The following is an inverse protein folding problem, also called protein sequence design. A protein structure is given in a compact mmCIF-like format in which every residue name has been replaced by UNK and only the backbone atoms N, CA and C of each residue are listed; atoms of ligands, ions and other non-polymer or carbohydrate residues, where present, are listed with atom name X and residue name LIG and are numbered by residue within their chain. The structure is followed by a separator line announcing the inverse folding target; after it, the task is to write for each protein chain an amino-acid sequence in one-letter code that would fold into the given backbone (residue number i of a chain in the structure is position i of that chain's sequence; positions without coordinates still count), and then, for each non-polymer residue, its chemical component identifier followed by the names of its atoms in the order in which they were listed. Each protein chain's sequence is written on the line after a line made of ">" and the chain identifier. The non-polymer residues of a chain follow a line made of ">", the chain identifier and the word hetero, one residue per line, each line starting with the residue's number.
data_IF_347881972155
#
_entry.id   IF_347881972155
#
_cell.length_a   1.000
_cell.length_b   1.000
_cell.length_c   1.000
_cell.angle_alpha   90.00
_cell.angle_beta   90.00
_cell.angle_gamma   90.00
#
_symmetry.space_group_name_H-M   'P 1'
#
loop_
_entity.id
_entity.type
_entity.pdbx_description
1 polymer ?
#
# COMPACT_ATOMS: atom_id res chain seq x y z
N UNK A 1 -23.90 -7.18 74.99
CA UNK A 1 -22.98 -7.19 73.76
C UNK A 1 -23.34 -7.02 72.71
N UNK A 2 -23.04 -5.68 72.07
CA UNK A 2 -21.86 -4.82 71.46
C UNK A 2 -21.67 -5.55 70.14
N UNK A 3 -21.31 -5.12 69.23
CA UNK A 3 -20.75 -5.36 67.99
C UNK A 3 -21.78 -5.86 66.97
N UNK A 4 -22.87 -5.42 66.76
CA UNK A 4 -23.53 -5.42 65.35
C UNK A 4 -24.49 -4.52 64.98
N UNK A 5 -23.70 -3.19 64.93
CA UNK A 5 -24.34 -1.96 64.24
C UNK A 5 -23.43 -1.13 63.08
N UNK A 6 -22.73 -2.10 62.72
CA UNK A 6 -21.95 -0.84 61.56
C UNK A 6 -21.50 -1.57 60.32
N UNK A 7 -22.50 -2.91 59.82
CA UNK A 7 -22.20 -3.45 58.41
C UNK A 7 -23.14 -2.68 57.22
N UNK A 8 -24.48 -1.65 57.70
CA UNK A 8 -25.31 -1.57 56.71
C UNK A 8 -25.41 -0.52 56.27
N UNK A 9 -24.46 0.61 56.89
CA UNK A 9 -24.43 1.75 56.20
C UNK A 9 -23.45 2.04 55.07
N UNK A 10 -22.56 1.27 54.36
CA UNK A 10 -21.79 1.77 53.55
C UNK A 10 -21.73 0.62 52.34
N UNK A 11 -23.33 0.03 51.83
CA UNK A 11 -23.36 -0.33 50.48
C UNK A 11 -24.94 0.40 49.91
N UNK A 12 -25.36 1.46 50.14
CA UNK A 12 -26.43 1.99 49.43
C UNK A 12 -25.48 3.32 48.43
N UNK A 13 -24.62 3.94 49.08
CA UNK A 13 -23.45 4.81 48.19
C UNK A 13 -23.04 4.52 46.97
N UNK A 14 -22.86 3.34 46.72
CA UNK A 14 -22.06 2.42 45.26
C UNK A 14 -23.14 2.39 44.21
N UNK A 15 -24.66 2.65 44.07
CA UNK A 15 -25.49 2.19 43.06
C UNK A 15 -26.47 3.66 42.55
N UNK A 16 -25.38 4.89 42.62
CA UNK A 16 -25.74 6.07 41.54
C UNK A 16 -24.80 6.39 40.34
N UNK A 17 -23.96 5.58 39.89
CA UNK A 17 -22.70 6.23 39.43
C UNK A 17 -23.56 5.52 38.11
N UNK A 18 -24.00 3.97 38.00
CA UNK A 18 -23.81 3.91 36.33
C UNK A 18 -25.29 4.49 35.60
N UNK A 19 -25.99 5.48 35.62
CA UNK A 19 -26.04 6.57 34.77
C UNK A 19 -24.92 7.25 34.02
N UNK A 20 -24.05 5.66 33.47
CA UNK A 20 -23.38 6.00 32.42
C UNK A 20 -24.38 6.45 31.12
N UNK A 21 -24.19 7.80 30.65
CA UNK A 21 -24.87 8.85 29.35
C UNK A 21 -23.99 7.55 28.46
N UNK A 22 -25.01 6.93 27.41
CA UNK A 22 -24.68 6.46 26.62
C UNK A 22 -24.69 7.41 25.69
N UNK A 23 -24.00 8.02 25.41
CA UNK A 23 -23.28 9.26 24.21
C UNK A 23 -23.31 7.73 23.08
N UNK A 24 -24.58 7.76 22.62
CA UNK A 24 -24.41 6.82 21.19
C UNK A 24 -23.24 7.74 20.65
N UNK A 25 -22.13 6.81 20.40
CA UNK A 25 -21.14 7.46 19.50
C UNK A 25 -22.16 7.38 18.30
N UNK A 26 -21.97 8.64 17.78
CA UNK A 26 -23.06 8.61 16.62
C UNK A 26 -21.16 8.41 15.82
N UNK A 27 -22.01 7.12 14.53
CA UNK A 27 -20.83 6.83 13.94
C UNK A 27 -20.53 7.49 13.14
N UNK A 28 -19.79 8.43 12.90
CA UNK A 28 -19.41 9.44 11.77
C UNK A 28 -20.31 9.05 10.29
N UNK A 29 -20.70 9.29 10.28
CA UNK A 29 -21.41 9.15 8.92
C UNK A 29 -20.04 8.98 7.77
N UNK A 30 -20.25 7.70 7.56
CA UNK A 30 -19.07 7.07 6.27
C UNK A 30 -19.46 8.10 4.86
N UNK A 31 -18.53 8.99 4.52
CA UNK A 31 -18.63 10.04 3.71
C UNK A 31 -18.54 9.46 2.14
N UNK A 32 -19.04 10.38 1.37
CA UNK A 32 -18.82 9.85 -0.08
C UNK A 32 -17.47 9.81 -0.32
N UNK A 33 -16.71 8.92 -1.01
CA UNK A 33 -14.97 8.80 -1.45
C UNK A 33 -15.52 9.48 -2.47
N UNK A 34 -14.49 10.33 -2.81
CA UNK A 34 -14.08 11.16 -4.33
C UNK A 34 -12.95 10.34 -5.59
N UNK A 35 -13.25 10.82 -6.56
CA UNK A 35 -11.71 10.07 -7.01
C UNK A 35 -10.87 10.90 -6.61
N UNK A 36 -10.67 12.32 -6.40
CA UNK A 36 -10.03 13.60 -5.46
C UNK A 36 -9.31 13.43 -4.53
N UNK A 37 -10.21 12.18 -3.69
CA UNK A 37 -9.51 11.70 -2.31
C UNK A 37 -8.65 11.09 -2.71
N UNK A 38 -8.41 9.92 -3.51
CA UNK A 38 -7.13 9.05 -4.06
C UNK A 38 -5.95 9.50 -4.20
N UNK A 39 -5.69 11.25 -5.02
CA UNK A 39 -4.76 11.67 -5.04
C UNK A 39 -3.82 11.56 -3.79
N UNK A 40 -4.16 11.87 -2.57
CA UNK A 40 -3.49 11.44 -1.29
C UNK A 40 -2.76 10.13 -0.73
N UNK A 41 -3.13 9.31 -1.57
CA UNK A 41 -2.77 7.47 -1.31
C UNK A 41 -1.83 7.10 -2.66
N UNK A 42 -1.54 6.10 -2.82
CA UNK A 42 -0.87 5.20 -2.99
C UNK A 42 -1.22 3.85 -2.56
N UNK A 43 -1.04 2.91 -2.97
CA UNK A 43 -1.62 1.53 -2.86
C UNK A 43 -0.14 0.77 -3.62
N UNK A 44 0.42 -0.81 -2.53
CA UNK A 44 1.01 -1.80 -3.42
C UNK A 44 0.29 -3.16 -3.07
N UNK A 45 0.70 -4.46 -3.24
CA UNK A 45 0.29 -5.11 -3.44
C UNK A 45 1.13 -6.25 -4.09
N UNK A 46 1.15 -7.72 -3.82
CA UNK A 46 1.52 -8.74 -4.65
C UNK A 46 0.33 -9.58 -5.12
N UNK A 47 0.95 -9.33 -6.70
CA UNK A 47 -0.16 -10.69 -7.76
C UNK A 47 0.90 -11.79 -7.31
N UNK A 48 -0.17 -12.72 -6.64
CA UNK A 48 0.76 -13.86 -6.97
C UNK A 48 0.31 -15.61 -8.06
N UNK A 49 1.44 -15.42 -8.68
CA UNK A 49 1.19 -16.80 -9.41
C UNK A 49 1.00 -17.67 -9.20
N UNK A 50 0.26 -18.85 -10.22
CA UNK A 50 -0.40 -20.49 -10.18
C UNK A 50 1.41 -21.31 -9.44
N UNK A 51 2.05 -20.42 -9.92
CA UNK A 51 3.82 -20.81 -9.56
C UNK A 51 4.31 -20.36 -8.10
N UNK A 52 3.47 -19.71 -7.65
CA UNK A 52 3.60 -18.99 -6.43
C UNK A 52 4.91 -17.99 -6.12
N UNK A 53 5.13 -17.34 -7.39
CA UNK A 53 5.99 -16.30 -7.72
C UNK A 53 5.18 -15.19 -7.05
N UNK A 54 5.44 -13.92 -6.65
CA UNK A 54 5.21 -12.83 -6.11
C UNK A 54 5.41 -12.06 -7.08
N UNK A 55 4.59 -11.04 -7.79
CA UNK A 55 4.61 -10.08 -8.43
C UNK A 55 4.42 -8.58 -7.77
N UNK A 56 4.90 -7.42 -7.41
CA UNK A 56 4.96 -6.43 -6.68
C UNK A 56 4.01 -5.35 -8.04
N UNK A 57 3.07 -5.10 -7.70
CA UNK A 57 1.79 -4.04 -8.25
C UNK A 57 1.25 -2.69 -7.33
N UNK A 58 2.17 -1.44 -8.02
CA UNK A 58 1.97 -0.24 -7.45
C UNK A 58 0.74 0.30 -8.05
N UNK A 59 0.13 1.19 -7.54
CA UNK A 59 -0.94 1.63 -8.11
C UNK A 59 -1.19 3.06 -7.74
N UNK A 60 -0.71 4.54 -8.30
CA UNK A 60 -1.05 5.77 -7.60
C UNK A 60 -1.89 6.58 -8.80
N UNK A 61 -2.30 7.36 -8.01
CA UNK A 61 -2.93 8.55 -8.66
C UNK A 61 -2.71 9.63 -9.15
N UNK A 62 -2.50 10.40 -10.02
CA UNK A 62 -2.52 11.78 -10.81
C UNK A 62 -3.65 12.50 -10.95
N UNK A 63 -3.74 13.95 -11.23
CA UNK A 63 -4.78 14.69 -11.73
C UNK A 63 -4.24 15.21 -13.35
N UNK A 64 -5.29 14.84 -14.37
CA UNK A 64 -4.59 15.23 -15.77
C UNK A 64 -5.88 16.19 -16.04
N UNK A 65 -5.80 17.60 -16.09
CA UNK A 65 -6.77 18.25 -16.02
C UNK A 65 -7.91 18.28 -14.98
N UNK A 66 -9.37 17.85 -15.62
CA UNK A 66 -10.18 17.91 -14.86
C UNK A 66 -10.36 16.01 -14.48
N UNK A 67 -9.71 15.40 -14.92
CA UNK A 67 -10.01 13.90 -14.73
C UNK A 67 -8.61 13.72 -13.59
N UNK A 68 -8.95 12.72 -12.73
CA UNK A 68 -8.16 11.59 -12.34
C UNK A 68 -7.79 10.48 -12.93
N UNK A 69 -6.17 10.29 -13.30
CA UNK A 69 -6.02 8.72 -13.44
C UNK A 69 -5.51 8.01 -12.49
N UNK A 70 -5.74 6.43 -12.39
CA UNK A 70 -4.79 5.77 -11.97
C UNK A 70 -4.23 4.93 -12.94
N UNK A 71 -2.75 4.44 -12.44
CA UNK A 71 -1.81 4.14 -12.98
C UNK A 71 -1.47 3.42 -12.02
N UNK A 72 -1.68 2.03 -12.56
CA UNK A 72 -0.58 0.46 -12.20
C UNK A 72 0.30 0.38 -13.00
N UNK A 73 1.44 0.13 -12.41
CA UNK A 73 3.07 -0.51 -12.53
C UNK A 73 3.04 -1.78 -12.23
N UNK A 74 3.56 -2.60 -12.46
CA UNK A 74 3.91 -3.26 -12.64
C UNK A 74 6.21 -3.65 -13.14
N UNK A 75 6.38 -4.98 -13.35
CA UNK A 75 7.95 -4.60 -13.56
C UNK A 75 8.18 -4.44 -14.86
N UNK A 76 7.26 -5.20 -15.98
CA UNK A 76 7.37 -5.06 -17.39
C UNK A 76 6.33 -4.04 -18.23
N UNK A 77 4.92 -3.50 -17.24
CA UNK A 77 4.30 -2.86 -17.89
C UNK A 77 3.82 -1.62 -17.17
N UNK A 78 3.04 -0.89 -17.67
CA UNK A 78 2.27 0.24 -17.19
C UNK A 78 0.85 0.50 -17.82
N UNK A 79 -0.39 0.75 -16.95
CA UNK A 79 -1.49 0.43 -17.73
C UNK A 79 -2.49 2.09 -16.53
N UNK A 80 -3.35 2.53 -17.33
CA UNK A 80 -3.50 3.91 -16.81
C UNK A 80 -5.33 3.94 -17.20
N UNK A 81 -5.64 4.25 -16.20
CA UNK A 81 -7.45 4.17 -16.27
C UNK A 81 -7.91 5.89 -15.69
N UNK A 82 -8.80 6.03 -16.05
CA UNK A 82 -9.64 7.18 -16.20
C UNK A 82 -10.36 6.50 -14.70
N UNK A 83 -10.38 7.60 -12.84
CA UNK A 83 -11.04 7.17 -12.07
C UNK A 83 -12.20 7.32 -12.15
N UNK A 84 -12.93 5.68 -11.91
CA UNK A 84 -14.75 6.24 -11.48
C UNK A 84 -14.96 5.27 -10.65
N UNK A 85 -15.37 6.35 -9.79
CA UNK A 85 -15.96 6.18 -8.13
C UNK A 85 -17.51 6.10 -8.10
N UNK A 86 -18.04 4.63 -7.74
CA UNK A 86 -19.30 4.06 -7.59
C UNK A 86 -19.50 4.04 -6.30
N UNK A 87 -20.07 4.09 -5.77
CA UNK A 87 -20.26 3.72 -3.81
C UNK A 87 -19.25 3.07 -3.30
N UNK A 88 -18.63 4.38 -3.47
CA UNK A 88 -17.24 4.10 -2.96
C UNK A 88 -16.60 2.75 -3.16
N UNK A 89 -16.47 2.87 -4.36
CA UNK A 89 -15.55 1.42 -4.97
C UNK A 89 -15.14 2.23 -6.49
N UNK A 90 -14.01 1.23 -6.04
CA UNK A 90 -12.72 1.27 -7.86
C UNK A 90 -13.06 0.77 -8.38
N UNK A 91 -13.46 0.14 -9.72
CA UNK A 91 -12.60 -0.83 -10.13
C UNK A 91 -11.40 -0.63 -11.30
N UNK A 92 -10.46 -1.29 -11.51
CA UNK A 92 -9.65 -1.46 -12.42
C UNK A 92 -9.44 -2.42 -13.19
N UNK A 93 -10.55 -2.09 -14.42
CA UNK A 93 -10.49 -2.54 -15.66
C UNK A 93 -8.82 -3.03 -16.53
N UNK A 94 -8.10 -3.55 -16.13
CA UNK A 94 -6.89 -3.73 -17.21
C UNK A 94 -6.77 -3.67 -18.38
N UNK A 95 -7.60 -4.80 -18.95
CA UNK A 95 -7.67 -4.89 -20.50
C UNK A 95 -9.15 -4.22 -21.01
N UNK A 96 -9.89 -3.44 -20.34
CA UNK A 96 -11.55 -3.21 -20.83
C UNK A 96 -12.08 -4.01 -21.56
N UNK A 97 -12.21 -4.89 -21.17
CA UNK A 97 -13.23 -6.17 -21.53
C UNK A 97 -13.62 -7.06 -20.07
N UNK A 98 -13.21 -6.63 -19.18
CA UNK A 98 -13.60 -7.35 -17.95
C UNK A 98 -13.13 -8.67 -17.51
N UNK A 99 -11.98 -8.88 -18.26
CA UNK A 99 -11.35 -10.46 -17.84
C UNK A 99 -10.15 -10.17 -17.13
N UNK A 100 -9.40 -9.30 -16.76
CA UNK A 100 -8.64 -9.14 -15.58
C UNK A 100 -8.87 -7.65 -14.65
N UNK A 101 -9.85 -8.05 -13.61
CA UNK A 101 -9.95 -6.14 -12.87
C UNK A 101 -9.78 -6.78 -11.35
N UNK A 102 -9.43 -6.00 -10.69
CA UNK A 102 -9.07 -5.17 -9.49
C UNK A 102 -10.36 -4.36 -8.68
N UNK A 103 -10.99 -4.40 -7.77
CA UNK A 103 -11.94 -3.82 -7.42
C UNK A 103 -11.21 -3.33 -5.82
N UNK A 104 -12.00 -2.53 -5.32
CA UNK A 104 -11.49 -1.21 -3.96
C UNK A 104 -12.37 -0.70 -3.63
N UNK A 105 -12.85 -1.24 -2.51
CA UNK A 105 -14.13 -1.20 -1.61
C UNK A 105 -13.11 0.82 -0.70
N UNK A 106 -13.44 1.54 -0.42
CA UNK A 106 -13.04 2.24 0.37
C UNK A 106 -14.20 3.05 1.71
N UNK A 107 -13.55 3.72 2.50
CA UNK A 107 -14.32 4.41 3.66
C UNK A 107 -14.07 5.73 3.71
N UNK A 108 -14.51 6.89 4.41
CA UNK A 108 -13.70 8.47 4.53
C UNK A 108 -14.93 8.58 5.87
N UNK A 109 -13.69 8.72 6.67
CA UNK A 109 -14.23 9.67 7.83
C UNK A 109 -12.82 10.65 8.24
N UNK A 110 -13.72 11.59 8.75
CA UNK A 110 -12.64 12.57 9.03
C UNK A 110 -11.78 12.96 8.20
N UNK A 111 -12.06 12.84 6.58
CA UNK A 111 -11.04 13.62 5.75
C UNK A 111 -10.22 11.95 5.48
N UNK A 112 -9.82 11.37 6.10
CA UNK A 112 -8.96 9.88 6.17
C UNK A 112 -9.53 8.64 5.42
N UNK A 113 -8.73 8.53 4.33
CA UNK A 113 -9.69 8.09 3.33
C UNK A 113 -8.63 5.83 3.87
N UNK A 114 -9.76 4.57 4.23
CA UNK A 114 -9.31 3.51 4.19
C UNK A 114 -9.81 2.83 3.46
N UNK A 115 -8.67 1.62 2.40
CA UNK A 115 -9.20 0.74 2.39
C UNK A 115 -9.81 -0.39 2.96
N UNK A 116 -11.42 -0.57 2.77
CA UNK A 116 -12.49 -1.76 3.47
C UNK A 116 -12.23 -3.58 2.68
N UNK A 117 -12.33 -3.03 1.08
CA UNK A 117 -11.84 -4.68 0.89
C UNK A 117 -10.98 -4.05 -0.39
N UNK A 118 -11.10 -5.45 -0.86
CA UNK A 118 -10.05 -5.61 -2.33
C UNK A 118 -10.20 -7.06 -2.85
N UNK A 119 -11.03 -7.04 -3.80
CA UNK A 119 -10.69 -8.35 -4.71
C UNK A 119 -10.51 -8.15 -5.78
N UNK A 120 -10.01 -9.43 -6.58
CA UNK A 120 -9.20 -9.85 -8.11
C UNK A 120 -9.37 -11.03 -8.70
N UNK A 121 -10.47 -10.67 -9.91
CA UNK A 121 -10.34 -11.80 -10.48
C UNK A 121 -9.62 -11.44 -11.62
N UNK A 122 -9.33 -13.05 -12.53
CA UNK A 122 -8.32 -13.10 -13.86
C UNK A 122 -9.16 -14.50 -14.32
N UNK A 123 -10.40 -13.81 -15.70
CA UNK A 123 -11.28 -15.08 -16.51
C UNK A 123 -9.90 -15.73 -17.16
N UNK A 124 -8.99 -15.58 -17.68
CA UNK A 124 -8.15 -16.79 -18.25
C UNK A 124 -7.03 -17.20 -17.43
N UNK A 125 -6.64 -16.62 -16.69
CA UNK A 125 -6.14 -16.96 -15.19
C UNK A 125 -6.48 -17.53 -13.97
N UNK A 126 -7.97 -18.21 -13.53
CA UNK A 126 -8.30 -18.24 -11.96
C UNK A 126 -7.25 -18.44 -10.94
N UNK A 127 -5.87 -18.97 -11.26
CA UNK A 127 -5.61 -19.65 -10.28
C UNK A 127 -4.52 -18.57 -9.56
N UNK A 128 -4.22 -17.38 -10.32
CA UNK A 128 -3.56 -16.23 -9.95
C UNK A 128 -4.40 -15.53 -8.84
N UNK A 129 -3.81 -15.26 -7.64
CA UNK A 129 -4.49 -14.34 -6.62
C UNK A 129 -3.84 -13.42 -5.99
N UNK A 130 -4.60 -11.94 -5.66
CA UNK A 130 -3.53 -10.74 -5.30
C UNK A 130 -3.92 -10.85 -4.09
N UNK A 131 -2.81 -10.77 -2.49
CA UNK A 131 -2.40 -9.95 -1.71
C UNK A 131 -3.45 -9.15 -0.97
N UNK A 132 -3.82 -8.67 0.11
CA UNK A 132 -4.39 -7.60 0.93
C UNK A 132 -3.26 -6.14 0.34
N UNK A 133 -3.77 -5.41 -0.53
CA UNK A 133 -3.12 -4.24 -0.64
C UNK A 133 -3.17 -3.67 0.54
N UNK A 134 -1.84 -2.79 0.61
CA UNK A 134 -1.62 -1.64 1.49
C UNK A 134 -1.23 -0.80 0.87
N UNK A 135 -2.64 0.40 1.70
CA UNK A 135 -2.98 1.73 1.12
C UNK A 135 -2.36 2.84 2.11
N UNK A 136 -1.17 3.88 1.77
CA UNK A 136 -0.83 4.48 2.79
C UNK A 136 -1.19 5.88 2.11
N UNK A 137 -0.99 6.92 2.65
CA UNK A 137 -1.21 8.38 2.02
C UNK A 137 0.40 8.63 1.43
N UNK A 138 0.49 9.52 0.55
CA UNK A 138 1.45 9.48 -0.08
C UNK A 138 3.19 10.04 1.12
N UNK A 139 2.42 10.81 2.13
CA UNK A 139 3.64 11.33 3.23
C UNK A 139 4.81 9.85 3.97
N UNK A 140 3.81 8.84 3.65
CA UNK A 140 4.51 7.71 3.72
C UNK A 140 5.45 6.84 2.65
N UNK A 141 5.34 7.49 1.63
CA UNK A 141 6.56 6.61 0.75
C UNK A 141 7.79 7.97 0.60
N UNK A 142 8.91 7.59 0.28
CA UNK A 142 9.69 8.41 -0.18
C UNK A 142 11.15 7.90 -1.26
N UNK A 143 11.42 9.12 -1.82
CA UNK A 143 12.16 9.25 -2.70
C UNK A 143 13.35 8.17 -2.93
N UNK A 144 13.35 8.00 -3.92
CA UNK A 144 15.03 6.84 -3.82
C UNK A 144 15.84 7.68 -4.16
N UNK A 145 15.81 8.56 -4.62
CA UNK A 145 17.09 9.30 -5.30
C UNK A 145 18.12 9.67 -3.65
N UNK A 146 19.18 9.44 -4.56
CA UNK A 146 20.75 9.91 -4.15
C UNK A 146 20.67 9.06 -2.31
N UNK A 147 20.25 7.66 -2.83
CA UNK A 147 20.62 6.79 -1.28
C UNK A 147 20.98 5.11 -2.00
N UNK A 148 21.43 4.90 -0.24
CA UNK A 148 21.98 4.07 -0.42
C UNK A 148 21.13 2.85 0.45
N UNK A 149 20.99 1.84 0.36
CA UNK A 149 19.99 0.38 1.03
C UNK A 149 20.95 -0.66 0.84
N UNK A 150 20.90 -1.46 1.95
CA UNK A 150 21.60 -2.64 2.23
C UNK A 150 20.77 -4.04 2.52
N UNK A 151 20.83 -5.12 2.17
CA UNK A 151 19.85 -5.95 2.12
C UNK A 151 19.70 -6.58 3.26
N UNK A 152 18.72 -7.37 4.30
CA UNK A 152 18.92 -7.27 5.16
C UNK A 152 19.14 -9.04 5.53
N UNK A 153 19.88 -9.64 4.42
CA UNK A 153 20.16 -10.99 4.53
C UNK A 153 21.56 -11.93 4.69
N UNK A 154 22.16 -10.36 5.86
CA UNK A 154 23.79 -11.28 6.58
C UNK A 154 24.79 -11.04 5.66
N UNK A 155 25.49 -12.29 5.35
CA UNK A 155 26.89 -12.37 4.86
C UNK A 155 26.85 -12.21 3.23
N UNK A 156 25.72 -12.39 2.58
CA UNK A 156 25.16 -11.83 0.81
C UNK A 156 24.76 -10.64 0.91
N UNK A 157 25.07 -9.90 1.75
CA UNK A 157 24.67 -8.80 2.04
C UNK A 157 24.63 -7.48 0.35
N UNK A 158 23.28 -7.37 -0.61
CA UNK A 158 23.67 -6.75 -1.29
C UNK A 158 23.18 -5.08 -1.36
N UNK A 159 23.86 -4.60 -1.69
CA UNK A 159 24.23 -3.13 -1.63
C UNK A 159 23.17 -2.21 -3.52
N UNK A 160 22.23 -1.84 -2.71
CA UNK A 160 21.55 -1.04 -3.60
C UNK A 160 22.04 0.41 -3.80
N UNK A 161 22.44 1.35 -4.65
CA UNK A 161 23.15 2.30 -4.21
C UNK A 161 21.73 3.78 -5.94
N UNK A 162 21.58 4.26 -5.37
CA UNK A 162 20.41 5.54 -5.80
C UNK A 162 21.63 6.65 -6.30
N UNK A 163 21.59 7.05 -7.77
CA UNK A 163 22.06 8.14 -7.78
C UNK A 163 20.74 9.54 -8.55
N UNK A 164 21.20 10.44 -9.14
CA UNK A 164 19.86 11.44 -9.53
C UNK A 164 19.33 10.74 -10.57
N UNK A 165 19.71 10.13 -11.36
CA UNK A 165 19.72 9.32 -13.21
C UNK A 165 19.47 7.84 -13.13
N UNK A 166 20.39 7.80 -12.50
CA UNK A 166 21.50 6.07 -12.08
C UNK A 166 21.01 5.45 -10.79
N UNK A 167 21.02 4.17 -11.28
CA UNK A 167 21.33 3.39 -10.05
C UNK A 167 22.24 1.81 -10.00
N UNK A 168 22.83 1.17 -8.98
CA UNK A 168 23.83 -0.04 -9.18
C UNK A 168 23.31 -1.07 -8.13
N UNK A 169 23.00 -2.25 -8.25
CA UNK A 169 23.31 -2.93 -7.60
C UNK A 169 24.50 -4.10 -7.84
N UNK A 170 24.97 -4.23 -5.94
CA UNK A 170 25.75 -4.79 -6.12
C UNK A 170 26.24 -6.70 -6.71
N UNK A 171 24.89 -6.84 -7.15
CA UNK A 171 24.67 -8.00 -8.07
C UNK A 171 25.41 -7.99 -9.73
N UNK A 172 25.54 -6.91 -9.88
CA UNK A 172 26.39 -6.20 -11.17
C UNK A 172 27.05 -5.45 -11.26
N UNK A 173 28.20 -5.10 -9.98
CA UNK A 173 29.12 -4.17 -9.33
C UNK A 173 29.67 -3.01 -10.76
N UNK A 174 29.76 -3.58 -12.11
CA UNK A 174 30.64 -2.99 -13.34
C UNK A 174 29.57 -2.79 -14.30
N UNK A 175 28.26 -2.54 -13.99
CA UNK A 175 27.18 -2.02 -14.84
C UNK A 175 26.37 -1.29 -13.83
N UNK A 176 26.36 -0.10 -14.08
CA UNK A 176 25.03 1.07 -13.93
C UNK A 176 23.66 0.63 -14.93
N UNK A 177 22.41 1.09 -13.89
CA UNK A 177 21.36 0.69 -14.57
C UNK A 177 20.58 2.41 -14.58
N UNK A 178 19.72 2.32 -15.63
CA UNK A 178 18.94 3.49 -15.93
C UNK A 178 17.84 3.50 -14.24
N UNK A 179 16.76 4.60 -14.29
CA UNK A 179 15.73 4.66 -13.51
C UNK A 179 15.16 5.72 -13.41
N UNK A 180 13.83 5.55 -13.09
CA UNK A 180 12.91 7.06 -12.89
C UNK A 180 11.62 6.37 -11.83
N UNK A 181 11.25 7.28 -11.09
CA UNK A 181 10.16 7.49 -9.93
C UNK A 181 8.44 7.04 -10.72
N UNK A 182 8.35 6.03 -10.29
CA UNK A 182 7.00 6.29 -10.72
C UNK A 182 6.19 6.32 -9.47
N UNK A 183 4.92 7.41 -9.44
CA UNK A 183 4.04 7.20 -8.08
C UNK A 183 5.40 7.57 -6.91
N UNK A 184 5.42 8.07 -5.58
CA UNK A 184 5.52 8.59 -4.83
C UNK A 184 6.40 7.53 -3.96
N UNK A 185 7.90 8.10 -4.05
CA UNK A 185 8.99 6.35 -3.53
C UNK A 185 8.67 5.51 -4.67
N UNK A 186 7.83 5.19 -5.30
CA UNK A 186 7.64 4.04 -6.29
C UNK A 186 8.53 4.19 -7.33
N UNK A 187 9.54 3.30 -8.04
CA UNK A 187 10.65 3.17 -9.17
C UNK A 187 10.33 2.41 -10.08
N UNK A 188 10.85 2.68 -11.31
CA UNK A 188 11.51 1.32 -12.13
C UNK A 188 12.44 1.72 -12.68
N UNK A 189 13.32 0.35 -13.69
CA UNK A 189 14.53 0.57 -13.65
C UNK A 189 15.35 -0.74 -14.17
N UNK A 190 16.64 -0.48 -15.06
CA UNK A 190 16.97 -1.25 -15.99
C UNK A 190 18.25 -1.80 -15.91
N UNK A 191 18.91 -2.30 -15.54
CA UNK A 191 20.14 -3.32 -15.28
C UNK A 191 20.56 -4.01 -16.06
N UNK A 192 21.84 -4.66 -17.06
CA UNK A 192 22.44 -5.73 -17.76
C UNK A 192 21.26 -6.17 -17.96
N UNK A 193 20.19 -4.97 -19.05
CA UNK A 193 19.18 -5.85 -19.69
C UNK A 193 17.63 -6.40 -18.86
N UNK A 194 18.06 -6.23 -18.00
CA UNK A 194 16.78 -6.72 -17.38
C UNK A 194 16.45 -5.95 -16.49
N UNK A 195 14.66 -5.74 -16.13
CA UNK A 195 13.78 -4.88 -15.85
C UNK A 195 13.50 -5.06 -14.54
N UNK A 196 13.53 -4.08 -13.01
CA UNK A 196 13.13 -4.09 -12.02
C UNK A 196 11.65 -2.81 -11.78
N UNK A 197 11.42 -3.20 -10.69
CA UNK A 197 10.70 -2.19 -10.26
C UNK A 197 10.82 -2.32 -8.53
N UNK A 198 10.40 -1.14 -7.54
CA UNK A 198 10.28 -1.05 -6.19
C UNK A 198 9.67 0.16 -5.39
N UNK A 199 9.73 0.04 -4.01
CA UNK A 199 8.69 0.88 -3.71
C UNK A 199 9.91 1.20 -2.51
N UNK A 200 10.00 2.49 -2.12
CA UNK A 200 10.59 2.83 -0.71
C UNK A 200 9.44 3.22 -0.10
N UNK A 201 9.34 2.54 1.41
CA UNK A 201 7.68 3.37 2.54
C UNK A 201 8.29 3.25 3.87
N UNK A 202 8.10 4.00 4.60
CA UNK A 202 8.26 4.01 5.91
C UNK A 202 6.80 3.06 6.68
N UNK A 203 7.09 2.14 7.26
CA UNK A 203 6.16 1.43 7.70
C UNK A 203 7.13 0.47 9.03
N UNK A 204 6.87 1.65 10.37
CA UNK A 204 7.95 0.88 11.54
C UNK A 204 9.03 1.07 11.43
N UNK A 205 9.90 0.08 10.36
CA UNK A 205 11.25 0.74 9.60
C UNK A 205 11.18 1.38 8.56
N UNK A 206 11.89 1.74 7.77
CA UNK A 206 11.97 2.04 6.59
C UNK A 206 12.61 1.20 6.04
N UNK A 207 12.05 0.51 4.68
CA UNK A 207 11.66 -0.52 4.03
C UNK A 207 12.07 0.06 2.58
N UNK A 208 12.68 -0.69 1.62
CA UNK A 208 13.09 -0.45 0.39
C UNK A 208 13.04 -1.82 0.04
N UNK A 209 11.73 -2.03 -1.28
CA UNK A 209 11.78 -3.89 -2.28
C UNK A 209 12.22 -3.08 -3.15
N UNK A 210 13.09 -4.14 -4.24
CA UNK A 210 13.36 -4.43 -4.74
C UNK A 210 12.55 -5.81 -5.68
N UNK A 211 12.33 -5.68 -6.91
CA UNK A 211 11.82 -7.08 -7.32
C UNK A 211 12.52 -6.69 -9.13
N UNK A 212 12.95 -8.10 -9.24
CA UNK A 212 13.34 -8.22 -10.65
C UNK A 212 12.43 -8.99 -11.33
N UNK A 213 11.94 -8.71 -12.42
CA UNK A 213 11.46 -9.83 -13.65
C UNK A 213 11.69 -10.99 -13.34
N UNK A 214 10.67 -11.43 -12.99
CA UNK A 214 10.82 -13.33 -13.01
C UNK A 214 11.00 -13.73 -11.63
N UNK A 215 11.36 -12.78 -10.62
CA UNK A 215 11.75 -13.27 -9.33
C UNK A 215 10.96 -12.47 -7.85
N UNK A 216 11.13 -13.15 -6.93
CA UNK A 216 10.37 -12.51 -5.80
C UNK A 216 11.05 -11.09 -5.35
N UNK A 217 10.29 -10.11 -4.59
CA UNK A 217 10.48 -9.11 -3.77
C UNK A 217 11.83 -9.82 -3.06
N UNK A 218 12.79 -8.66 -2.98
CA UNK A 218 13.94 -8.63 -1.35
C UNK A 218 13.54 -7.15 -1.09
N UNK A 219 14.07 -6.76 -0.01
CA UNK A 219 13.45 -6.35 1.30
C UNK A 219 14.95 -5.84 1.83
N UNK A 220 15.10 -4.24 1.60
CA UNK A 220 16.68 -3.65 2.25
C UNK A 220 16.14 -2.94 3.09
N UNK A 221 17.28 -2.19 3.95
CA UNK A 221 17.38 -1.24 5.07
C UNK A 221 18.07 -0.23 4.25
N UNK A 222 17.91 0.80 4.73
CA UNK A 222 18.54 2.08 4.86
C UNK A 222 20.36 1.59 5.29
N UNK A 223 21.36 2.31 4.63
CA UNK A 223 23.00 2.21 5.45
C UNK A 223 23.10 3.29 5.60
#
# INVERSE_FOLDING_TARGET
>A
MKTLKLTLSLFAIFLVLFAACKKEKKEAANTTVTAEDLLGYQMFWALISPAKTADLRLLYFNKEGTEVKAILDGVTFRNIKTVKMENNTFKFDFQDNGSVVYTFEFTKKDGVISLVSSKFYNVNNPAYSASIPSMLPLSKFISVKNKVFKSNDGANSHIVTFSTDTWRYSAYPNVAGTYYECGTGGWKGRIAGLDYIGLQVEQDVLLLTVQKNGENMIGFAPY
#
